data_IF_006177330229
#
_entry.id   IF_006177330229
#
_cell.length_a   1.000
_cell.length_b   1.000
_cell.length_c   1.000
_cell.angle_alpha   90.00
_cell.angle_beta   90.00
_cell.angle_gamma   90.00
#
_symmetry.space_group_name_H-M   'P 1'
#
loop_
_entity.id
_entity.type
_entity.pdbx_description
1 polymer ?
#
# COMPACT_ATOMS: atom_id res chain seq x y z
N UNK A 1 -9.64 14.51 10.23
CA UNK A 1 -10.04 14.56 9.39
C UNK A 1 -9.61 13.18 8.32
N UNK A 2 -10.98 12.32 8.33
CA UNK A 2 -10.03 11.02 7.68
C UNK A 2 -9.85 11.43 5.56
N UNK A 3 -8.69 11.04 5.31
CA UNK A 3 -8.43 10.94 3.97
C UNK A 3 -9.50 10.28 3.26
N UNK A 4 -9.93 10.35 2.39
CA UNK A 4 -11.12 9.76 1.25
C UNK A 4 -10.19 8.80 0.25
N UNK A 5 -10.51 7.59 0.41
CA UNK A 5 -9.89 6.51 -0.76
C UNK A 5 -9.55 6.91 -1.84
N UNK A 6 -10.42 8.14 -2.97
CA UNK A 6 -10.30 8.43 -3.90
C UNK A 6 -9.21 9.24 -3.95
N UNK A 7 -8.59 10.19 -3.05
CA UNK A 7 -7.14 10.61 -2.94
C UNK A 7 -6.30 10.07 -2.97
N UNK A 8 -5.91 8.80 -2.97
CA UNK A 8 -5.10 7.71 -2.96
C UNK A 8 -4.60 7.45 -3.67
N UNK A 9 -5.64 6.61 -4.81
CA UNK A 9 -6.56 6.38 -6.00
C UNK A 9 -5.99 7.52 -7.30
N UNK A 10 -6.34 8.66 -7.20
CA UNK A 10 -6.48 9.72 -7.93
C UNK A 10 -5.13 10.03 -8.30
N UNK A 11 -4.28 9.60 -7.33
CA UNK A 11 -2.80 10.14 -7.55
C UNK A 11 -1.72 8.95 -8.31
N UNK A 12 -2.31 7.94 -8.06
CA UNK A 12 -1.42 6.90 -9.16
C UNK A 12 -1.14 7.52 -10.23
N UNK A 13 0.02 7.34 -10.11
CA UNK A 13 0.78 7.70 -12.04
C UNK A 13 0.77 9.26 -12.31
N UNK A 14 0.74 9.80 -11.29
CA UNK A 14 0.53 11.63 -11.11
C UNK A 14 2.36 11.80 -10.69
N UNK A 15 2.42 13.14 -11.36
CA UNK A 15 4.30 13.25 -11.32
C UNK A 15 4.31 13.72 -9.78
N UNK A 16 5.41 13.54 -8.96
CA UNK A 16 6.00 14.30 -7.70
C UNK A 16 5.82 15.58 -7.62
N UNK A 17 5.53 16.63 -8.62
CA UNK A 17 5.39 18.24 -8.65
C UNK A 17 3.94 18.46 -9.12
N UNK A 18 2.95 17.73 -8.81
CA UNK A 18 1.69 17.39 -9.52
C UNK A 18 1.08 18.45 -8.32
N UNK A 19 -0.35 18.62 -8.20
CA UNK A 19 -1.12 19.42 -7.33
C UNK A 19 -1.69 18.06 -6.28
N UNK A 20 -1.87 17.20 -6.95
CA UNK A 20 -2.79 15.60 -6.52
C UNK A 20 -1.81 15.20 -5.48
N UNK A 21 -0.73 15.00 -5.90
CA UNK A 21 -0.14 14.79 -5.15
C UNK A 21 0.25 15.18 -4.04
N UNK A 22 0.84 17.11 -4.16
CA UNK A 22 0.89 17.84 -3.06
C UNK A 22 -0.11 17.99 -2.20
N UNK A 23 -1.48 17.62 -2.60
CA UNK A 23 -2.74 17.84 -1.79
C UNK A 23 -2.94 16.29 -1.00
N UNK A 24 -2.14 15.48 -1.44
CA UNK A 24 -2.32 14.52 -0.78
C UNK A 24 -1.50 14.16 0.46
N UNK A 25 -0.02 15.13 0.01
CA UNK A 25 1.18 15.11 1.64
C UNK A 25 0.53 16.10 2.20
N UNK A 26 -0.37 16.73 1.65
CA UNK A 26 -0.53 18.06 3.15
C UNK A 26 -2.19 16.89 3.95
N UNK A 27 -3.07 16.46 3.01
CA UNK A 27 -3.99 15.50 3.77
C UNK A 27 -3.55 14.72 4.35
N UNK A 28 -2.15 13.74 4.35
CA UNK A 28 -1.77 13.14 5.60
C UNK A 28 -0.83 13.68 6.91
N UNK A 29 -0.93 14.93 6.54
CA UNK A 29 -0.34 16.04 7.21
C UNK A 29 0.93 15.53 8.37
N UNK A 30 1.96 14.92 7.84
CA UNK A 30 3.39 14.13 7.97
C UNK A 30 4.41 14.71 7.25
N UNK A 31 5.17 15.21 7.34
CA UNK A 31 6.19 14.96 6.62
C UNK A 31 7.01 13.68 6.08
N UNK A 32 7.16 13.62 4.76
CA UNK A 32 7.95 12.11 4.50
C UNK A 32 9.59 12.27 4.70
N UNK A 33 9.83 10.85 4.93
CA UNK A 33 11.51 10.86 5.15
C UNK A 33 11.55 10.62 3.28
N UNK A 34 12.51 11.01 2.72
CA UNK A 34 12.42 10.37 1.29
C UNK A 34 13.91 9.84 1.04
N UNK A 35 13.75 8.64 0.91
CA UNK A 35 14.97 7.47 0.28
C UNK A 35 14.32 7.23 -1.05
N UNK A 36 15.91 6.37 -1.64
CA UNK A 36 15.73 6.15 -3.43
C UNK A 36 16.74 4.85 -3.31
N UNK A 37 16.17 4.03 -4.00
CA UNK A 37 17.09 2.38 -4.53
C UNK A 37 18.67 3.26 -4.75
N UNK A 38 19.21 2.68 -4.02
CA UNK A 38 20.54 2.82 -4.81
C UNK A 38 21.33 2.68 -6.14
N UNK A 39 21.87 3.36 -7.05
CA UNK A 39 22.33 3.63 -8.50
C UNK A 39 22.78 2.24 -8.60
N UNK A 40 23.69 1.54 -7.54
CA UNK A 40 24.27 0.49 -7.77
C UNK A 40 23.78 -0.77 -8.59
N UNK A 41 22.53 -0.86 -8.84
CA UNK A 41 21.76 -1.90 -9.36
C UNK A 41 21.79 -1.91 -10.62
N UNK A 42 21.64 -0.57 -11.03
CA UNK A 42 21.65 -0.48 -12.61
C UNK A 42 20.63 -0.67 -13.81
N UNK A 43 19.50 -0.90 -12.93
CA UNK A 43 18.12 -0.50 -13.68
C UNK A 43 17.27 0.58 -13.58
N UNK A 44 17.21 1.63 -14.24
CA UNK A 44 16.95 3.02 -13.99
C UNK A 44 15.39 2.82 -14.31
N UNK A 45 14.83 1.77 -14.94
CA UNK A 45 13.25 1.48 -14.90
C UNK A 45 12.80 0.82 -13.36
N UNK A 46 13.78 0.30 -12.90
CA UNK A 46 13.25 -0.22 -11.50
C UNK A 46 13.20 0.78 -10.49
N UNK A 47 14.13 1.69 -10.67
CA UNK A 47 14.82 2.44 -9.17
C UNK A 47 13.49 3.73 -9.07
N UNK A 48 13.02 3.26 -7.60
CA UNK A 48 12.22 3.71 -7.28
C UNK A 48 12.46 4.78 -5.98
N UNK A 49 11.71 6.40 -5.75
CA UNK A 49 12.36 7.04 -4.67
C UNK A 49 11.37 6.90 -3.40
N UNK A 50 11.25 6.41 -2.34
CA UNK A 50 10.03 6.37 -1.53
C UNK A 50 9.96 7.71 -0.59
N UNK A 51 8.65 7.85 -0.33
CA UNK A 51 8.22 8.65 0.57
C UNK A 51 7.40 8.06 2.05
N UNK A 52 8.22 8.03 2.61
CA UNK A 52 8.11 7.75 3.88
C UNK A 52 7.24 8.21 4.61
N UNK A 53 5.80 8.12 5.47
CA UNK A 53 5.18 8.93 6.35
C UNK A 53 5.06 7.91 7.22
N UNK A 54 6.22 8.12 8.45
CA UNK A 54 6.25 6.70 9.51
C UNK A 54 4.67 6.30 10.24
N UNK A 55 4.33 7.81 11.08
CA UNK A 55 3.45 7.84 12.10
C UNK A 55 1.96 7.75 11.43
N UNK A 56 1.71 8.06 9.88
CA UNK A 56 0.22 7.84 9.37
C UNK A 56 0.38 6.09 9.12
N UNK A 57 1.53 5.78 8.84
CA UNK A 57 1.55 4.16 8.16
C UNK A 57 1.23 4.48 6.97
N UNK A 58 1.99 4.72 6.39
CA UNK A 58 1.91 4.97 4.80
C UNK A 58 3.15 5.08 4.08
N UNK A 59 3.25 4.25 2.84
CA UNK A 59 4.74 4.97 2.11
C UNK A 59 4.55 4.83 0.55
N UNK A 60 4.93 6.12 -0.10
CA UNK A 60 4.61 6.19 -1.35
C UNK A 60 5.89 6.04 -2.19
N UNK A 61 5.40 5.04 -3.46
CA UNK A 61 6.50 4.64 -4.57
C UNK A 61 6.24 5.47 -5.58
N UNK A 62 7.80 5.93 -6.12
CA UNK A 62 7.80 6.99 -7.68
C UNK A 62 8.44 6.32 -8.31
N UNK A 63 8.13 5.77 -9.09
CA UNK A 63 8.91 4.89 -10.27
C UNK A 63 8.52 5.31 -11.51
N UNK A 64 9.37 5.62 -12.80
CA UNK A 64 9.58 6.35 -13.95
C UNK A 64 8.67 7.33 -13.92
N UNK A 65 8.92 8.28 -13.05
CA UNK A 65 8.57 9.66 -13.15
C UNK A 65 7.04 10.28 -12.45
N UNK A 66 6.20 8.65 -12.29
CA UNK A 66 5.29 9.26 -11.41
C UNK A 66 4.50 8.11 -10.25
N UNK A 67 3.92 8.09 -9.50
CA UNK A 67 3.64 7.50 -8.37
C UNK A 67 3.20 5.90 -8.97
N UNK A 68 3.75 5.39 -8.25
CA UNK A 68 3.71 3.70 -8.83
C UNK A 68 3.20 2.74 -8.08
N UNK A 69 3.00 3.03 -6.60
CA UNK A 69 2.09 2.35 -5.56
C UNK A 69 2.30 3.36 -4.37
N UNK A 70 1.12 2.38 -3.11
CA UNK A 70 1.20 3.33 -2.03
C UNK A 70 0.89 2.12 -1.28
N UNK A 71 1.87 2.20 -0.42
CA UNK A 71 1.47 0.81 0.80
C UNK A 71 1.26 1.62 2.15
N UNK A 72 0.25 0.99 2.47
CA UNK A 72 -0.77 1.06 4.09
C UNK A 72 -0.33 -0.39 4.70
N UNK A 73 0.10 0.35 6.13
CA UNK A 73 0.64 -0.46 7.25
C UNK A 73 -0.48 -0.62 8.44
N UNK A 74 -0.84 -1.64 9.27
CA UNK A 74 -2.10 -1.53 9.38
C UNK A 74 -1.65 -2.29 10.53
N UNK A 75 -0.21 -3.21 11.01
CA UNK A 75 0.41 -3.27 12.25
C UNK A 75 1.44 -2.63 12.40
N UNK A 76 2.07 -2.90 13.16
CA UNK A 76 3.84 -2.33 13.25
C UNK A 76 5.04 -2.86 12.47
N UNK A 77 4.66 -3.39 11.98
CA UNK A 77 5.76 -4.09 10.78
C UNK A 77 6.70 -3.00 10.21
N UNK A 78 7.96 -3.10 10.11
CA UNK A 78 8.77 -2.41 8.72
C UNK A 78 9.04 -1.23 9.34
N UNK A 79 8.82 -0.66 10.71
CA UNK A 79 9.19 0.24 11.43
C UNK A 79 7.87 1.34 11.13
N UNK A 80 7.17 1.36 10.56
CA UNK A 80 5.69 2.04 10.50
C UNK A 80 4.82 1.97 11.51
N UNK A 81 3.88 3.33 11.75
CA UNK A 81 2.67 3.31 12.60
C UNK A 81 1.53 2.20 12.26
N UNK A 82 0.45 1.65 12.45
CA UNK A 82 -0.70 1.46 12.22
C UNK A 82 -1.22 2.72 11.15
N UNK A 83 -1.70 2.47 10.42
CA UNK A 83 -2.66 3.53 9.28
C UNK A 83 -4.07 3.27 9.96
N UNK A 84 -4.45 4.42 10.58
CA UNK A 84 -5.83 4.80 10.91
C UNK A 84 -6.93 4.63 10.02
N UNK A 85 -6.88 5.26 8.34
CA UNK A 85 -7.91 5.68 7.41
C UNK A 85 -8.53 4.01 7.35
N UNK A 86 -9.30 4.28 6.49
CA UNK A 86 -10.14 3.61 5.63
C UNK A 86 -9.75 3.48 4.28
N UNK A 87 -9.69 1.91 3.41
CA UNK A 87 -9.75 1.82 2.27
C UNK A 87 -11.27 1.96 1.63
N UNK A 88 -11.01 1.00 0.40
CA UNK A 88 -12.59 0.97 -0.43
C UNK A 88 -12.89 -0.29 0.50
N UNK A 89 -14.71 0.48 0.64
CA UNK A 89 -15.66 -0.06 1.42
C UNK A 89 -15.22 -0.43 2.68
N UNK A 90 -15.08 0.74 3.32
CA UNK A 90 -14.61 0.76 4.87
C UNK A 90 -13.88 -0.25 5.37
N UNK A 91 -12.80 -1.00 4.29
CA UNK A 91 -11.67 -2.09 5.20
C UNK A 91 -11.06 -0.94 5.86
N UNK A 92 -10.71 -1.49 6.74
CA UNK A 92 -9.14 -0.98 8.38
C UNK A 92 -8.71 -2.27 8.58
N UNK A 93 -8.07 -1.79 9.55
CA UNK A 93 -7.07 -2.45 10.51
C UNK A 93 -8.63 -3.82 10.90
N UNK A 94 -7.91 -4.40 11.95
CA UNK A 94 -8.74 -5.26 12.37
C UNK A 94 -9.77 -6.41 12.05
N UNK A 95 -9.24 -5.84 10.40
CA UNK A 95 -10.41 -6.89 9.55
C UNK A 95 -9.79 -7.65 9.29
N UNK A 96 -10.14 -9.60 9.19
CA UNK A 96 -9.64 -10.47 8.66
C UNK A 96 -10.38 -10.62 6.78
N UNK A 97 -9.56 -11.80 6.39
CA UNK A 97 -9.73 -11.98 4.99
C UNK A 97 -11.42 -12.43 4.51
N UNK A 98 -12.15 -13.20 5.58
CA UNK A 98 -13.72 -13.42 5.18
C UNK A 98 -14.26 -12.46 4.80
N UNK A 99 -14.18 -11.07 6.29
CA UNK A 99 -14.46 -9.85 6.26
C UNK A 99 -14.30 -9.08 4.63
N UNK A 100 -13.48 -8.97 4.04
CA UNK A 100 -13.13 -8.41 3.22
C UNK A 100 -13.46 -9.03 2.06
N UNK A 101 -13.34 -10.43 1.86
CA UNK A 101 -14.10 -11.25 0.52
C UNK A 101 -15.22 -10.84 0.54
N UNK A 102 -16.44 -10.65 2.10
CA UNK A 102 -17.54 -10.88 1.63
C UNK A 102 -17.94 -9.27 1.24
N UNK A 103 -17.20 -8.16 1.44
CA UNK A 103 -17.34 -7.08 0.59
C UNK A 103 -17.07 -6.16 -0.59
N UNK A 104 -15.44 -7.08 -1.26
CA UNK A 104 -15.19 -7.16 -2.52
C UNK A 104 -15.79 -8.31 -3.19
N UNK A 105 -16.36 -9.22 -2.99
CA UNK A 105 -16.31 -10.60 -4.18
C UNK A 105 -15.27 -11.15 -3.95
N UNK A 106 -15.30 -11.82 -4.95
CA UNK A 106 -14.08 -12.89 -5.40
C UNK A 106 -12.56 -12.47 -5.78
N UNK A 107 -11.49 -12.37 -5.18
CA UNK A 107 -10.32 -11.76 -5.84
C UNK A 107 -10.06 -12.65 -7.10
N UNK A 108 -9.40 -11.59 -7.73
CA UNK A 108 -8.67 -12.34 -8.92
C UNK A 108 -7.72 -13.42 -8.58
N UNK A 109 -7.07 -13.10 -7.97
CA UNK A 109 -5.75 -13.92 -7.36
C UNK A 109 -5.62 -14.13 -5.77
N UNK A 110 -5.47 -15.21 -5.54
CA UNK A 110 -5.10 -15.11 -4.14
C UNK A 110 -3.74 -16.05 -3.39
N UNK A 111 -3.08 -16.29 -2.38
CA UNK A 111 -1.97 -16.96 -2.33
C UNK A 111 -1.63 -16.73 -0.76
N UNK A 112 -0.05 -17.62 -0.54
CA UNK A 112 0.35 -17.46 0.98
C UNK A 112 -0.52 -18.37 1.72
N UNK A 113 -0.75 -17.88 2.93
CA UNK A 113 -1.33 -18.43 4.23
C UNK A 113 -0.67 -19.80 4.71
N UNK A 114 0.83 -20.13 4.53
CA UNK A 114 1.41 -21.39 4.62
C UNK A 114 2.68 -21.20 5.01
N UNK A 115 3.01 -21.70 5.89
CA UNK A 115 4.58 -21.82 6.50
C UNK A 115 5.83 -22.24 5.18
N UNK A 116 6.58 -21.67 5.33
CA UNK A 116 7.73 -21.89 3.81
C UNK A 116 8.97 -22.36 4.56
N UNK A 117 9.79 -23.58 4.67
CA UNK A 117 11.00 -23.54 5.61
C UNK A 117 12.38 -22.90 5.39
N UNK A 118 12.11 -21.90 4.49
CA UNK A 118 13.21 -20.98 4.33
C UNK A 118 12.84 -19.85 4.93
N UNK A 119 11.79 -19.24 4.61
CA UNK A 119 11.08 -17.94 4.62
C UNK A 119 10.24 -17.91 6.02
N UNK A 120 10.02 -18.89 6.48
CA UNK A 120 8.74 -18.87 7.45
C UNK A 120 7.60 -18.61 7.18
N UNK A 121 6.97 -18.15 8.11
CA UNK A 121 5.64 -17.89 7.47
C UNK A 121 5.34 -17.01 6.75
N UNK A 122 4.62 -17.10 5.49
CA UNK A 122 4.33 -16.28 4.11
C UNK A 122 2.77 -16.06 4.66
N UNK A 123 2.49 -14.55 4.57
CA UNK A 123 1.29 -14.09 4.94
C UNK A 123 0.33 -14.55 3.69
N UNK A 124 -0.87 -14.75 4.21
CA UNK A 124 -2.31 -14.74 2.91
C UNK A 124 -2.40 -13.14 2.65
N UNK A 125 -2.67 -13.79 1.21
CA UNK A 125 -2.57 -12.25 0.57
C UNK A 125 -3.74 -12.71 -0.51
N UNK A 126 -4.65 -11.30 -1.00
CA UNK A 126 -5.38 -11.31 -2.11
C UNK A 126 -5.33 -10.32 -3.11
N UNK A 127 -5.95 -10.71 -4.10
CA UNK A 127 -5.60 -9.46 -5.18
C UNK A 127 -6.67 -8.84 -6.10
N UNK A 128 -7.01 -8.11 -6.12
CA UNK A 128 -8.11 -7.55 -7.20
C UNK A 128 -7.19 -6.56 -7.75
N UNK A 129 -8.36 -6.65 -9.23
CA UNK A 129 -7.83 -5.71 -10.33
C UNK A 129 -9.05 -4.39 -10.72
N UNK A 130 -8.92 -3.81 -10.56
CA UNK A 130 -9.64 -2.25 -11.31
C UNK A 130 -9.35 -1.31 -12.70
N UNK A 131 -10.15 -0.81 -13.33
CA UNK A 131 -9.39 -0.49 -14.08
C UNK A 131 -8.40 0.67 -14.44
N UNK A 132 -7.71 1.07 -13.58
CA UNK A 132 -6.49 1.96 -13.25
C UNK A 132 -5.51 1.04 -12.61
N UNK A 133 -5.86 0.35 -11.36
CA UNK A 133 -5.26 0.03 -10.54
C UNK A 133 -5.06 -1.39 -9.89
N UNK A 134 -4.10 -2.21 -9.05
CA UNK A 134 -4.45 -3.50 -8.62
C UNK A 134 -4.68 -3.16 -6.96
N UNK A 135 -5.44 -3.39 -6.22
CA UNK A 135 -5.56 -3.47 -4.64
C UNK A 135 -4.83 -4.70 -4.42
N UNK A 136 -4.08 -5.48 -3.40
CA UNK A 136 -3.40 -6.16 -3.02
C UNK A 136 -3.52 -6.20 -1.09
N UNK A 137 -4.30 -6.76 -0.57
CA UNK A 137 -4.31 -6.72 0.80
C UNK A 137 -3.71 -8.30 1.20
N UNK A 138 -2.88 -8.08 2.51
CA UNK A 138 -2.11 -9.24 2.80
C UNK A 138 -2.54 -9.32 4.35
N UNK A 139 -2.79 -10.84 4.98
CA UNK A 139 -2.92 -11.21 6.59
C UNK A 139 -2.04 -11.41 7.16
N UNK A 140 -1.83 -10.88 8.35
CA UNK A 140 -0.38 -11.77 9.03
C UNK A 140 -0.86 -13.11 9.58
N UNK A 141 -0.11 -14.29 10.41
CA UNK A 141 -0.26 -15.00 10.62
C UNK A 141 -1.75 -15.39 11.62
N UNK A 142 -2.07 -13.97 12.38
CA UNK A 142 -3.59 -13.68 13.10
C UNK A 142 -4.67 -13.88 12.06
N UNK A 143 -4.32 -13.63 10.87
CA UNK A 143 -5.37 -13.72 10.13
C UNK A 143 -6.12 -12.22 9.92
N UNK A 144 -5.18 -10.97 10.64
CA UNK A 144 -5.96 -9.76 10.55
C UNK A 144 -4.82 -9.06 9.22
N UNK A 145 -4.96 -8.15 9.13
CA UNK A 145 -5.14 -7.39 7.35
C UNK A 145 -3.80 -6.56 8.33
N UNK A 146 -2.52 -6.99 7.67
CA UNK A 146 -1.20 -6.35 7.93
C UNK A 146 -0.78 -4.98 6.98
N UNK A 147 -0.85 -5.31 5.70
CA UNK A 147 -0.40 -4.51 4.98
C UNK A 147 -1.69 -4.22 3.56
N UNK A 148 -1.67 -3.11 2.99
CA UNK A 148 -2.64 -3.19 1.51
C UNK A 148 -1.77 -2.35 0.87
N UNK A 149 -1.96 -2.90 -0.41
CA UNK A 149 -0.92 -2.11 -1.72
C UNK A 149 -1.96 -1.37 -2.99
N UNK A 150 -1.87 -0.20 -2.92
CA UNK A 150 -2.15 0.30 -4.74
C UNK A 150 -0.96 0.28 -5.18
N UNK A 151 -1.56 -0.34 -6.86
CA UNK A 151 -0.44 -0.63 -7.86
C UNK A 151 -0.73 0.13 -8.80
N UNK A 152 -0.32 0.65 -9.41
CA UNK A 152 -0.88 1.04 -10.72
C UNK A 152 -0.21 0.02 -12.28
N UNK A 153 -1.39 -0.17 -12.61
CA UNK A 153 -1.37 -0.76 -13.66
C UNK A 153 -0.77 -0.40 -14.59
#
# INVERSE_FOLDING_TARGET
MMIEWNKFTSVLGVSESSKEFNELCLAIGEQAQVTQDPLEYNDPVGQTTYYSFVRAGIEIGFRQGGVNHIHFYFDNSDGYENFKGVLISDIQAGWDEEKVLKVLGTPLMNGGGKTDMLLGYINSWVKYEYPKYALHLQFSSNGLLCRSSLIRL
#
